data_IF_702810763544
#
_entry.id   IF_702810763544
#
_cell.length_a   1.000
_cell.length_b   1.000
_cell.length_c   1.000
_cell.angle_alpha   90.00
_cell.angle_beta   90.00
_cell.angle_gamma   90.00
#
_symmetry.space_group_name_H-M   'P 1'
#
loop_
_entity.id
_entity.type
_entity.pdbx_description
1 polymer ?
#
# COMPACT_ATOMS: atom_id res chain seq x y z
N UNK A 1 15.92 11.78 -2.45
CA UNK A 1 15.10 10.57 -2.21
C UNK A 1 15.25 9.33 -3.11
N UNK A 2 15.89 8.41 -2.92
CA UNK A 2 16.27 7.11 -3.87
C UNK A 2 14.90 6.09 -4.20
N UNK A 3 14.41 6.56 -5.63
CA UNK A 3 13.77 5.30 -6.02
C UNK A 3 14.08 4.07 -5.75
N UNK A 4 12.98 3.15 -4.97
CA UNK A 4 13.28 1.46 -4.79
C UNK A 4 11.80 1.38 -6.08
N UNK A 5 11.74 0.32 -6.55
CA UNK A 5 10.84 -0.37 -6.99
C UNK A 5 10.16 -0.95 -5.53
N UNK A 6 8.57 -0.77 -5.13
CA UNK A 6 7.86 -1.37 -4.63
C UNK A 6 7.45 -2.48 -4.84
N UNK A 7 6.62 -3.30 -4.10
CA UNK A 7 5.65 -4.72 -4.68
C UNK A 7 4.58 -4.15 -5.07
N UNK A 8 4.48 -4.95 -6.47
CA UNK A 8 3.31 -4.58 -7.10
C UNK A 8 1.75 -5.00 -6.23
N UNK A 9 2.24 -5.63 -5.27
CA UNK A 9 0.62 -5.99 -4.15
C UNK A 9 -0.23 -5.51 -4.08
N UNK A 10 0.62 -4.26 -3.37
CA UNK A 10 -0.26 -3.15 -2.91
C UNK A 10 -1.09 -2.16 -3.45
N UNK A 11 -0.84 -2.20 -4.61
CA UNK A 11 -0.63 -1.61 -5.74
C UNK A 11 -2.76 -2.13 -6.30
N UNK A 12 -2.53 -3.54 -6.18
CA UNK A 12 -3.38 -4.45 -6.73
C UNK A 12 -4.33 -4.84 -6.27
N UNK A 13 -3.69 -4.73 -4.78
CA UNK A 13 -5.21 -4.96 -3.61
C UNK A 13 -5.70 -3.73 -3.61
N UNK A 14 -5.24 -2.63 -4.11
CA UNK A 14 -5.66 -1.14 -3.35
C UNK A 14 -6.86 -0.91 -4.72
N UNK A 15 -6.45 -1.18 -5.93
CA UNK A 15 -7.28 -0.76 -7.65
C UNK A 15 -8.70 -2.07 -7.22
N UNK A 16 -8.39 -3.36 -7.50
CA UNK A 16 -9.05 -4.71 -6.87
C UNK A 16 -10.28 -3.96 -6.09
N UNK A 17 -9.81 -3.46 -4.52
CA UNK A 17 -11.04 -3.28 -3.33
C UNK A 17 -11.60 -2.22 -3.83
N UNK A 18 -11.00 -0.97 -4.74
CA UNK A 18 -11.82 0.13 -5.10
C UNK A 18 -13.06 -0.38 -6.19
N UNK A 19 -12.65 -1.01 -7.64
CA UNK A 19 -13.71 -1.54 -8.11
C UNK A 19 -14.76 -2.36 -7.66
N UNK A 20 -14.37 -3.34 -6.17
CA UNK A 20 -15.05 -4.51 -5.82
C UNK A 20 -16.26 -3.68 -4.86
N UNK A 21 -15.40 -2.70 -4.37
CA UNK A 21 -16.47 -1.42 -3.21
C UNK A 21 -16.25 -2.30 -1.98
N UNK A 22 -14.73 -2.84 -2.02
CA UNK A 22 -14.36 -3.76 -0.58
C UNK A 22 -13.59 -2.79 0.16
N UNK A 23 -13.60 -2.37 1.21
CA UNK A 23 -12.40 -1.89 2.59
C UNK A 23 -11.21 -2.48 2.41
N UNK A 24 -10.25 -2.23 1.89
CA UNK A 24 -8.64 -2.63 2.17
C UNK A 24 -8.14 -2.19 3.51
N UNK A 25 -7.25 -2.80 4.06
CA UNK A 25 -6.51 -2.36 5.26
C UNK A 25 -4.82 -3.26 5.40
N UNK A 26 -4.33 -2.35 5.45
CA UNK A 26 -2.44 -2.18 5.81
C UNK A 26 -2.36 -1.68 7.55
N UNK A 27 -0.94 -2.70 7.61
CA UNK A 27 0.03 -2.52 8.69
C UNK A 27 0.83 -1.78 8.76
N UNK A 28 1.32 -0.67 8.49
CA UNK A 28 2.66 -0.47 8.44
C UNK A 28 3.42 -0.22 10.24
N UNK A 29 4.70 -0.70 10.17
CA UNK A 29 5.50 -0.49 11.12
C UNK A 29 6.62 -0.31 10.98
N UNK A 30 7.38 0.52 11.92
CA UNK A 30 8.59 1.37 12.19
C UNK A 30 8.24 2.64 12.41
N UNK A 31 9.82 2.92 12.39
CA UNK A 31 9.94 4.44 13.42
C UNK A 31 10.05 5.39 12.30
N UNK A 32 9.95 5.05 10.92
CA UNK A 32 9.30 6.37 9.92
C UNK A 32 8.26 5.57 8.64
N UNK A 33 6.64 5.43 9.53
CA UNK A 33 5.65 4.96 9.27
C UNK A 33 4.82 5.80 8.58
N UNK A 34 5.03 6.82 8.79
CA UNK A 34 4.31 8.52 9.16
C UNK A 34 4.49 8.49 7.95
N UNK A 35 5.40 8.29 7.02
CA UNK A 35 6.77 9.11 6.22
C UNK A 35 6.04 8.43 4.80
N UNK A 36 5.47 6.97 5.54
CA UNK A 36 5.16 6.12 4.16
C UNK A 36 3.62 6.14 3.74
#
# INVERSE_FOLDING_TARGET
MVRKKIDNRIRVLIENGVVEGHRTFFAVIGEKARDQ
#
